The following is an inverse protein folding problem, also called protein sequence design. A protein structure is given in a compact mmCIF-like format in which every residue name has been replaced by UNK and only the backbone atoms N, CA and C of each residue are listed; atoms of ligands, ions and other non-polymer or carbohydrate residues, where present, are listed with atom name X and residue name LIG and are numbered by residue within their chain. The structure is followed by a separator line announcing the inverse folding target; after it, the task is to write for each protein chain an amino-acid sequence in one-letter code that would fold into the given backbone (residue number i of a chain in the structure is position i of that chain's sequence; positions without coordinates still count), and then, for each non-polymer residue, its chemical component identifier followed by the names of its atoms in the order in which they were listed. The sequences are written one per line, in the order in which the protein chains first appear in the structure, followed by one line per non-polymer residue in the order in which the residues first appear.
data_IF_465472709594
#
_entry.id   IF_465472709594
#
_cell.length_a   1.000
_cell.length_b   1.000
_cell.length_c   1.000
_cell.angle_alpha   90.00
_cell.angle_beta   90.00
_cell.angle_gamma   90.00
#
_symmetry.space_group_name_H-M   'P 1'
#
loop_
_entity.id
_entity.type
_entity.pdbx_description
1 polymer ?
#
# COMPACT_ATOMS: atom_id res chain seq x y z
N UNK A 1 7.18 -10.73 -19.88
CA UNK A 1 6.06 -11.03 -18.57
C UNK A 1 7.26 -11.20 -17.29
N UNK A 2 8.27 -10.05 -17.19
CA UNK A 2 8.52 -9.62 -16.08
C UNK A 2 8.05 -8.26 -15.26
N UNK A 3 7.40 -7.51 -15.96
CA UNK A 3 6.85 -5.92 -15.86
C UNK A 3 5.13 -6.40 -15.21
N UNK A 4 4.42 -7.33 -16.11
CA UNK A 4 3.20 -7.80 -15.61
C UNK A 4 3.33 -8.41 -13.59
N UNK A 5 4.23 -9.49 -13.79
CA UNK A 5 4.51 -10.00 -12.58
C UNK A 5 4.99 -8.82 -11.39
N UNK A 6 5.86 -7.92 -11.69
CA UNK A 6 6.24 -7.01 -10.89
C UNK A 6 5.23 -6.16 -10.29
N UNK A 7 4.13 -5.66 -11.26
CA UNK A 7 3.15 -5.29 -11.48
C UNK A 7 2.28 -5.95 -9.83
N UNK A 8 1.43 -6.87 -10.85
CA UNK A 8 0.77 -7.36 -9.87
C UNK A 8 1.15 -8.44 -8.39
N UNK A 9 2.40 -8.08 -7.98
CA UNK A 9 3.38 -8.01 -6.87
C UNK A 9 2.81 -6.68 -6.06
N UNK A 10 3.48 -5.35 -6.96
CA UNK A 10 2.95 -4.18 -6.13
C UNK A 10 1.19 -3.68 -6.12
N UNK A 11 1.01 -4.40 -6.51
CA UNK A 11 -1.09 -4.13 -5.92
C UNK A 11 -1.31 -5.19 -5.15
N UNK A 12 -0.76 -6.39 -5.52
CA UNK A 12 -1.13 -7.49 -3.94
C UNK A 12 -0.54 -6.25 -2.52
N UNK A 13 0.78 -6.18 -2.65
CA UNK A 13 1.39 -5.44 -1.14
C UNK A 13 0.58 -3.88 -1.19
N UNK A 14 -0.07 -3.57 -2.27
CA UNK A 14 -1.17 -2.21 -1.76
C UNK A 14 -2.36 -2.67 -1.44
N UNK A 15 -2.78 -3.88 -1.55
CA UNK A 15 -4.45 -4.32 -1.27
C UNK A 15 -3.49 -4.34 0.20
N UNK A 16 -2.85 -5.05 0.58
CA UNK A 16 -3.00 -5.56 2.22
C UNK A 16 -2.39 -4.50 2.71
N UNK A 17 -1.45 -3.41 2.57
CA UNK A 17 -1.37 -2.09 3.04
C UNK A 17 -2.59 -1.34 3.47
N UNK A 18 -4.16 -1.55 2.37
CA UNK A 18 -5.04 -0.84 2.77
C UNK A 18 -5.78 -1.58 3.61
N UNK A 19 -5.88 -3.51 3.65
CA UNK A 19 -6.61 -3.76 4.71
C UNK A 19 -6.06 -3.55 6.10
N UNK A 20 -4.75 -3.22 5.91
CA UNK A 20 -3.87 -3.01 7.36
C UNK A 20 -4.58 -1.61 8.11
N UNK A 21 -4.59 -0.35 7.27
CA UNK A 21 -4.67 0.79 7.59
C UNK A 21 -5.97 1.13 7.77
N UNK A 22 -6.97 -0.07 7.41
CA UNK A 22 -8.66 -0.16 7.40
C UNK A 22 -8.76 -0.67 8.47
N UNK A 23 -8.08 -1.75 9.05
CA UNK A 23 -8.04 -2.46 10.44
C UNK A 23 -7.84 -1.52 11.62
N UNK A 24 -6.38 -0.39 11.12
CA UNK A 24 -5.50 0.04 12.19
C UNK A 24 -6.75 1.43 12.61
N UNK A 25 -7.30 1.85 11.60
CA UNK A 25 -8.22 2.82 11.71
C UNK A 25 -9.65 2.47 12.03
N UNK A 26 -10.45 1.59 12.08
CA UNK A 26 -11.17 0.94 13.16
C UNK A 26 -10.96 0.60 14.39
N UNK A 27 -9.84 0.77 15.02
CA UNK A 27 -9.62 0.26 16.58
C UNK A 27 -10.44 1.74 17.02
N UNK A 28 -10.66 1.23 17.70
CA UNK A 28 -10.82 2.63 19.20
C UNK A 28 -9.94 3.47 19.85
N UNK A 29 -8.82 3.00 19.96
CA UNK A 29 -7.16 4.07 19.52
C UNK A 29 -6.74 3.56 18.90
N UNK A 30 -6.72 4.36 17.57
CA UNK A 30 -6.14 4.03 16.26
C UNK A 30 -4.50 4.53 16.65
N UNK A 31 -3.61 3.65 16.11
CA UNK A 31 -1.87 3.83 16.37
C UNK A 31 -1.71 5.07 15.14
N UNK A 32 -1.76 6.72 15.43
CA UNK A 32 -1.71 7.89 14.49
C UNK A 32 -0.32 7.66 13.55
N UNK A 33 1.12 7.41 14.46
CA UNK A 33 2.57 7.23 14.00
C UNK A 33 2.34 6.17 12.55
N UNK A 34 1.79 4.79 13.50
CA UNK A 34 1.74 3.40 12.41
C UNK A 34 0.65 3.97 10.80
N UNK A 35 0.03 4.26 11.47
CA UNK A 35 -1.33 5.17 9.82
C UNK A 35 -0.33 5.41 9.05
N UNK A 36 0.39 6.73 9.66
CA UNK A 36 1.28 7.43 8.65
C UNK A 36 1.77 7.57 7.70
N UNK A 37 2.87 5.93 8.43
CA UNK A 37 4.15 5.20 7.91
C UNK A 37 3.14 4.28 7.08
N UNK A 38 2.29 3.23 7.46
CA UNK A 38 1.91 2.89 6.44
C UNK A 38 1.11 3.46 5.48
N UNK A 39 0.66 4.61 5.14
CA UNK A 39 -0.31 5.65 4.03
C UNK A 39 0.72 5.81 2.87
N UNK A 40 2.14 6.22 3.90
CA UNK A 40 3.28 6.84 3.31
C UNK A 40 3.84 5.77 2.24
N UNK A 41 4.06 4.53 3.02
CA UNK A 41 4.46 2.91 2.00
C UNK A 41 3.15 2.77 0.74
N UNK A 42 2.46 2.92 1.13
CA UNK A 42 0.91 2.68 0.29
C UNK A 42 1.32 3.62 -0.91
N UNK A 43 1.51 4.93 -0.67
CA UNK A 43 1.34 6.02 -1.78
C UNK A 43 2.94 5.79 -2.63
N UNK A 44 4.36 5.26 -1.90
CA UNK A 44 5.31 5.68 -2.66
C UNK A 44 4.75 3.47 -3.64
N UNK A 45 4.39 2.92 -3.26
CA UNK A 45 3.80 1.66 -4.34
C UNK A 45 3.01 2.07 -5.18
N UNK A 46 1.78 2.91 -4.71
CA UNK A 46 1.34 3.72 -6.22
C UNK A 46 2.00 4.70 -7.11
N UNK A 47 2.99 5.27 -6.83
CA UNK A 47 4.03 5.50 -7.81
C UNK A 47 4.23 4.93 -8.42
N UNK A 48 5.66 4.27 -7.46
CA UNK A 48 5.93 2.19 -8.77
C UNK A 48 5.36 2.06 -9.48
N UNK A 49 4.03 1.61 -9.22
CA UNK A 49 2.57 1.12 -9.96
C UNK A 49 2.48 2.14 -11.51
N UNK A 50 2.57 3.44 -10.91
CA UNK A 50 2.07 4.02 -12.01
C UNK A 50 3.43 4.49 -13.15
N UNK A 51 4.63 4.31 -12.56
CA UNK A 51 5.80 4.12 -12.91
C UNK A 51 5.81 3.18 -14.31
N UNK A 52 5.60 1.79 -13.81
CA UNK A 52 5.67 0.76 -14.52
C UNK A 52 4.32 0.74 -15.43
N UNK A 53 3.34 1.51 -15.36
CA UNK A 53 2.44 1.78 -16.81
C UNK A 53 3.02 2.19 -18.03
N UNK A 54 4.23 2.95 -17.90
CA UNK A 54 4.77 4.15 -18.69
C UNK A 54 5.84 3.23 -19.81
#
# INVERSE_FOLDING_TARGET
MTSEARFSKLHERHAELESIIKNETNRPNPDQLMLNDLKIKKLRIKEEMERLKV
#
